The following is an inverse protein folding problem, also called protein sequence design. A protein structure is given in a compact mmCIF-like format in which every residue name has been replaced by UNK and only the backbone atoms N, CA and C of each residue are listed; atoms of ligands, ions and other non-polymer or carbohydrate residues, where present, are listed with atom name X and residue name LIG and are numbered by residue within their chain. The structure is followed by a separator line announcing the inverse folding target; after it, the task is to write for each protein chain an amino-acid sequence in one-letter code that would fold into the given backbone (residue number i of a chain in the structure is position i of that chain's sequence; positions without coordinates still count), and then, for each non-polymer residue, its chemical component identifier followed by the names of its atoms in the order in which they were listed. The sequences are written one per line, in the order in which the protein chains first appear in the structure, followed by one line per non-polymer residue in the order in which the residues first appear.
data_IF_863402813087
#
_entry.id   IF_863402813087
#
_cell.length_a   1.000
_cell.length_b   1.000
_cell.length_c   1.000
_cell.angle_alpha   90.00
_cell.angle_beta   90.00
_cell.angle_gamma   90.00
#
_symmetry.space_group_name_H-M   'P 1'
#
loop_
_entity.id
_entity.type
_entity.pdbx_description
1 polymer ?
#
# COMPACT_ATOMS: atom_id res chain seq x y z
N UNK A 1 -8.03 1.91 8.02
CA UNK A 1 -8.09 0.20 7.48
C UNK A 1 -7.50 -0.31 6.92
N UNK A 2 -6.88 0.73 5.19
CA UNK A 2 -6.07 0.13 5.06
C UNK A 2 -4.63 -0.62 5.37
N UNK A 3 -4.08 0.13 6.40
CA UNK A 3 -3.08 -0.13 7.50
C UNK A 3 -2.85 -1.81 8.09
N UNK A 4 -4.27 -1.69 8.44
CA UNK A 4 -4.61 -3.13 9.53
C UNK A 4 -4.83 -3.87 8.10
N UNK A 5 -5.16 -3.57 7.13
CA UNK A 5 -5.53 -4.89 6.28
C UNK A 5 -4.10 -5.47 5.91
N UNK A 6 -3.26 -4.23 5.56
CA UNK A 6 -1.72 -4.31 5.00
C UNK A 6 -1.27 -4.95 5.94
N UNK A 7 -0.75 -4.54 7.28
CA UNK A 7 -0.33 -5.16 8.71
C UNK A 7 -0.69 -6.96 8.43
N UNK A 8 -2.51 -7.11 8.78
CA UNK A 8 -2.44 -8.66 8.40
C UNK A 8 -2.07 -9.53 7.63
N UNK A 9 -2.22 -9.10 6.30
CA UNK A 9 -1.76 -9.68 4.87
C UNK A 9 -0.20 -9.80 5.33
N UNK A 10 0.76 -8.75 5.66
CA UNK A 10 2.18 -8.65 6.02
C UNK A 10 2.67 -10.13 6.78
N UNK A 11 1.93 -9.76 8.21
CA UNK A 11 2.13 -10.81 8.54
C UNK A 11 1.73 -11.91 9.15
N UNK A 12 0.16 -12.10 8.53
CA UNK A 12 -0.20 -13.29 7.81
C UNK A 12 0.81 -14.49 7.10
N UNK A 13 1.35 -13.66 6.04
CA UNK A 13 2.31 -13.97 4.83
C UNK A 13 3.36 -14.77 5.37
N UNK A 14 3.62 -13.99 6.38
CA UNK A 14 5.18 -14.40 7.28
C UNK A 14 4.74 -15.76 8.32
N UNK A 15 3.74 -15.49 8.96
CA UNK A 15 3.06 -16.80 9.64
C UNK A 15 2.94 -17.71 9.04
N UNK A 16 2.12 -17.95 8.07
CA UNK A 16 1.68 -18.92 7.44
C UNK A 16 2.95 -20.20 6.23
N UNK A 17 3.86 -19.29 6.37
CA UNK A 17 5.29 -19.76 5.75
C UNK A 17 6.55 -19.79 6.90
N UNK A 18 5.96 -20.45 8.30
CA UNK A 18 6.60 -21.01 9.37
C UNK A 18 7.59 -19.63 9.94
N UNK A 19 7.14 -18.38 10.05
CA UNK A 19 7.44 -17.32 10.97
C UNK A 19 6.78 -17.45 11.99
N UNK A 20 7.79 -16.87 13.24
CA UNK A 20 7.61 -17.33 14.26
C UNK A 20 8.03 -16.31 15.31
N UNK A 21 7.12 -16.19 16.76
CA UNK A 21 7.90 -15.44 17.61
C UNK A 21 7.66 -13.87 17.41
N UNK A 22 8.84 -13.06 18.14
CA UNK A 22 8.57 -11.91 17.87
C UNK A 22 8.96 -11.28 16.47
N UNK A 23 9.64 -12.08 15.85
CA UNK A 23 9.92 -11.86 13.95
C UNK A 23 8.53 -11.48 13.22
N UNK A 24 7.34 -12.04 13.63
CA UNK A 24 6.05 -11.52 12.95
C UNK A 24 5.41 -10.24 13.05
N UNK A 25 5.81 -10.11 14.40
CA UNK A 25 5.68 -8.31 14.72
C UNK A 25 6.65 -7.34 14.04
N UNK A 26 7.71 -7.57 13.79
CA UNK A 26 9.02 -6.43 13.11
C UNK A 26 8.43 -6.79 11.98
N UNK A 27 8.46 -8.25 11.16
CA UNK A 27 7.94 -7.80 9.46
C UNK A 27 6.67 -7.38 9.31
N UNK A 28 5.73 -7.78 10.31
CA UNK A 28 4.01 -6.88 9.93
C UNK A 28 4.33 -5.77 10.46
N UNK A 29 4.93 -5.40 11.55
CA UNK A 29 4.98 -3.84 11.65
C UNK A 29 5.45 -3.34 10.34
N UNK A 30 6.90 -3.61 9.77
CA UNK A 30 8.16 -2.80 9.03
C UNK A 30 7.67 -2.73 7.56
N UNK A 31 7.00 -4.16 7.17
CA UNK A 31 5.92 -3.93 6.02
C UNK A 31 4.72 -3.02 5.92
N UNK A 32 4.20 -3.04 7.29
CA UNK A 32 2.60 -2.06 7.01
C UNK A 32 3.04 -0.72 6.81
N UNK A 33 4.09 -0.49 7.93
CA UNK A 33 3.89 1.35 8.26
C UNK A 33 4.84 1.79 6.86
N UNK A 34 5.88 0.93 6.67
CA UNK A 34 7.05 1.29 5.23
C UNK A 34 6.21 1.45 4.44
N UNK A 35 5.42 -0.05 3.79
CA UNK A 35 4.51 0.06 2.52
C UNK A 35 3.71 1.49 2.83
N UNK A 36 3.50 1.34 3.62
CA UNK A 36 1.59 2.26 3.75
C UNK A 36 2.58 4.00 3.68
N UNK A 37 3.76 4.09 4.10
CA UNK A 37 4.12 5.63 4.04
C UNK A 37 4.73 5.60 2.49
N UNK A 38 5.11 4.71 1.68
CA UNK A 38 6.19 4.58 0.63
C UNK A 38 4.25 4.89 -0.23
N UNK A 39 3.90 3.61 -0.14
CA UNK A 39 2.71 4.32 -1.19
C UNK A 39 1.52 5.58 -1.55
N UNK A 40 1.47 5.97 0.27
CA UNK A 40 0.52 7.05 0.31
C UNK A 40 1.18 8.48 0.32
N UNK A 41 2.18 8.68 0.70
CA UNK A 41 2.94 9.94 0.77
C UNK A 41 4.09 9.82 -0.10
N UNK A 42 4.61 8.60 -0.20
CA UNK A 42 6.28 9.38 -1.47
C UNK A 42 5.64 9.47 -2.57
N UNK A 43 5.11 8.63 -2.98
CA UNK A 43 5.10 8.48 -4.43
C UNK A 43 3.66 9.62 -4.86
N UNK A 44 2.32 10.02 -3.77
CA UNK A 44 1.89 10.65 -4.34
C UNK A 44 2.35 12.41 -4.38
N UNK A 45 3.35 12.56 -3.68
CA UNK A 45 3.80 13.89 -2.99
C UNK A 45 5.38 13.84 -4.38
N UNK A 46 6.01 12.89 -4.59
CA UNK A 46 6.74 12.46 -6.21
C UNK A 46 5.69 13.21 -7.22
N UNK A 47 4.86 12.52 -7.33
CA UNK A 47 3.27 12.22 -8.45
C UNK A 47 2.96 14.28 -8.61
N UNK A 48 2.96 15.04 -7.42
CA UNK A 48 2.21 15.98 -6.82
C UNK A 48 3.27 16.99 -7.55
N UNK A 49 4.00 16.93 -7.02
CA UNK A 49 5.33 17.98 -7.44
C UNK A 49 5.98 17.93 -9.14
N UNK A 50 5.46 16.69 -9.33
CA UNK A 50 6.32 16.43 -10.78
C UNK A 50 5.43 17.35 -11.53
N UNK A 51 3.97 17.29 -11.09
CA UNK A 51 2.77 17.93 -11.71
C UNK A 51 2.57 19.54 -11.39
N UNK A 52 3.35 20.19 -10.74
CA UNK A 52 3.69 21.61 -10.32
C UNK A 52 2.54 22.07 -9.14
N UNK A 53 1.87 20.56 -8.20
CA UNK A 53 1.00 20.71 -7.08
C UNK A 53 1.71 21.16 -5.93
N UNK A 54 1.77 21.71 -5.49
CA UNK A 54 2.28 22.10 -3.89
C UNK A 54 1.44 21.41 -3.27
N UNK A 55 2.07 20.26 -3.00
CA UNK A 55 1.92 19.00 -2.11
C UNK A 55 2.89 19.42 -0.81
N UNK A 56 2.06 19.26 0.26
CA UNK A 56 3.27 19.34 1.66
C UNK A 56 3.20 17.54 2.03
N UNK A 57 4.11 16.83 2.79
CA UNK A 57 4.79 16.21 3.07
C UNK A 57 4.37 15.60 4.35
N UNK A 58 3.62 14.87 4.71
CA UNK A 58 2.61 14.74 5.85
C UNK A 58 3.25 13.40 6.43
N UNK A 59 3.89 12.65 7.33
CA UNK A 59 3.86 11.71 7.57
C UNK A 59 3.62 10.95 8.36
N UNK A 60 1.91 10.21 7.80
CA UNK A 60 1.29 9.44 8.78
C UNK A 60 1.65 8.79 9.97
N UNK A 61 3.18 8.10 10.00
CA UNK A 61 3.40 7.79 10.90
C UNK A 61 3.87 8.56 12.22
N UNK A 62 4.00 9.72 11.92
CA UNK A 62 4.34 10.90 13.14
C UNK A 62 3.58 11.80 13.18
N UNK A 63 3.19 12.21 12.23
CA UNK A 63 1.58 13.44 12.60
C UNK A 63 0.19 11.87 13.28
N UNK A 64 -0.35 11.13 12.69
CA UNK A 64 -1.39 10.47 13.31
C UNK A 64 -0.89 9.32 13.87
N UNK A 65 0.82 8.95 14.72
CA UNK A 65 1.14 7.61 15.23
C UNK A 65 0.25 6.97 16.12
N UNK A 66 -0.77 7.92 16.79
CA UNK A 66 -1.71 7.34 17.90
C UNK A 66 -2.94 6.57 16.64
N UNK A 67 -2.83 6.82 15.83
CA UNK A 67 -4.16 6.18 14.98
C UNK A 67 -3.26 5.10 14.11
N UNK A 68 -1.86 5.44 13.58
CA UNK A 68 -1.38 4.54 12.92
C UNK A 68 -0.61 3.20 13.27
N UNK A 69 -0.21 3.51 14.53
CA UNK A 69 0.48 2.42 15.30
C UNK A 69 -0.35 1.23 16.05
N UNK A 70 -1.49 2.06 16.46
CA UNK A 70 -2.46 0.76 16.84
C UNK A 70 -2.94 -0.21 15.74
N UNK A 71 -3.43 0.29 14.93
CA UNK A 71 -3.81 -0.01 13.78
C UNK A 71 -3.36 -1.02 12.66
N UNK A 72 -1.95 -0.96 13.10
CA UNK A 72 -0.99 -1.69 12.13
C UNK A 72 -0.76 -2.89 13.33
N UNK A 73 -0.39 -2.47 15.05
CA UNK A 73 -0.61 -3.61 15.98
C UNK A 73 -1.68 -4.65 15.32
N UNK A 74 -2.81 -3.80 15.73
CA UNK A 74 -4.17 -4.80 15.56
C UNK A 74 -4.17 -5.80 14.59
N UNK A 75 -4.05 -5.26 13.43
CA UNK A 75 -3.39 -6.11 12.40
C UNK A 75 -2.57 -7.36 12.40
N UNK A 76 -0.96 -7.04 12.70
CA UNK A 76 -0.53 -7.88 13.71
C UNK A 76 -1.11 -8.77 14.09
N UNK A 77 -1.75 -8.42 15.33
CA UNK A 77 -2.07 -9.01 16.31
C UNK A 77 -3.34 -10.44 15.86
N UNK A 78 -4.15 -10.04 14.88
CA UNK A 78 -5.19 -10.29 14.49
C UNK A 78 -4.53 -11.63 13.14
N UNK A 79 -3.47 -11.52 12.41
CA UNK A 79 -2.95 -12.27 11.68
C UNK A 79 -1.58 -13.43 12.56
N UNK A 80 -1.56 -13.08 13.86
CA UNK A 80 -0.42 -13.78 14.77
C UNK A 80 -1.60 -15.17 15.14
N UNK A 81 -2.74 -14.85 15.65
CA UNK A 81 -3.86 -15.55 16.05
C UNK A 81 -4.52 -16.31 14.73
N UNK A 82 -4.96 -15.71 13.83
CA UNK A 82 -5.49 -16.31 12.50
C UNK A 82 -4.81 -15.82 11.25
N UNK A 83 -3.91 -15.72 10.75
CA UNK A 83 -3.23 -15.53 9.58
C UNK A 83 -4.30 -15.90 8.41
N UNK A 84 -4.89 -14.61 7.84
CA UNK A 84 -5.31 -14.98 6.21
C UNK A 84 -5.15 -13.69 5.99
N UNK A 85 -4.68 -13.86 4.21
CA UNK A 85 -3.95 -12.79 2.88
C UNK A 85 -4.91 -13.13 1.96
N UNK A 86 -5.56 -13.70 1.30
CA UNK A 86 -6.79 -13.82 0.53
C UNK A 86 -7.76 -12.19 0.33
N UNK A 87 -8.34 -12.35 1.25
CA UNK A 87 -9.84 -11.16 1.90
C UNK A 87 -8.89 -10.09 1.89
N UNK A 88 -7.57 -10.48 3.44
CA UNK A 88 -7.06 -8.97 3.50
C UNK A 88 -7.03 -7.94 2.43
N UNK A 89 -5.74 -8.66 1.31
CA UNK A 89 -4.82 -8.20 0.18
C UNK A 89 -5.89 -7.59 -0.75
N UNK A 90 -7.06 -8.84 -0.99
CA UNK A 90 -8.23 -8.03 -1.96
C UNK A 90 -8.48 -6.55 -1.50
N UNK A 91 -9.10 -6.58 -0.53
CA UNK A 91 -9.65 -5.39 0.75
C UNK A 91 -8.52 -4.03 0.60
N UNK A 92 -7.21 -3.95 0.98
CA UNK A 92 -6.46 -3.09 0.99
C UNK A 92 -5.90 -2.51 -0.49
N UNK A 93 -5.83 -3.18 -1.26
CA UNK A 93 -5.72 -2.68 -2.66
C UNK A 93 -6.76 -2.12 -3.41
N UNK A 94 -7.73 -3.24 -3.46
CA UNK A 94 -9.08 -2.24 -3.41
C UNK A 94 -9.55 -0.93 -3.08
N UNK A 95 -9.20 -0.54 -1.67
CA UNK A 95 -9.45 0.64 -0.47
C UNK A 95 -8.35 1.77 -1.16
N UNK A 96 -7.06 1.29 -1.26
CA UNK A 96 -6.05 2.27 -1.93
C UNK A 96 -6.23 2.62 -3.34
N UNK A 97 -6.44 1.55 -4.30
CA UNK A 97 -6.79 1.83 -5.62
C UNK A 97 -8.20 3.02 -5.67
N UNK A 98 -9.16 2.43 -4.85
CA UNK A 98 -10.37 3.41 -4.76
C UNK A 98 -10.15 5.05 -4.24
N UNK A 99 -9.40 5.52 -2.62
CA UNK A 99 -8.65 6.14 -2.17
C UNK A 99 -7.92 6.88 -3.36
N UNK A 100 -6.89 6.45 -4.09
CA UNK A 100 -6.56 7.01 -5.29
C UNK A 100 -6.98 7.87 -6.16
N UNK A 101 -8.12 6.74 -6.75
CA UNK A 101 -9.21 7.30 -8.11
C UNK A 101 -10.09 8.42 -7.17
N UNK A 102 -10.55 8.31 -6.55
CA UNK A 102 -11.01 9.33 -5.81
C UNK A 102 -10.66 11.36 -5.53
N UNK A 103 -9.13 10.66 -4.90
CA UNK A 103 -8.36 11.57 -5.01
C UNK A 103 -7.93 12.88 -6.38
N UNK A 104 -7.87 11.36 -7.28
CA UNK A 104 -7.30 12.09 -9.05
C UNK A 104 -8.42 12.33 -9.35
N UNK A 105 -10.07 12.08 -9.49
CA UNK A 105 -10.84 12.47 -9.61
C UNK A 105 -11.55 14.23 -9.10
N UNK A 106 -11.20 13.59 -8.00
CA UNK A 106 -11.48 15.55 -7.13
C UNK A 106 -10.27 16.37 -7.43
N UNK A 107 -8.72 15.88 -7.25
CA UNK A 107 -8.00 17.26 -7.78
C UNK A 107 -7.78 17.11 -9.08
N UNK A 108 -7.28 15.83 -10.02
CA UNK A 108 -6.58 15.92 -10.91
C UNK A 108 -7.58 16.08 -12.28
N UNK A 109 -8.84 16.08 -12.30
CA UNK A 109 -10.39 16.13 -13.15
C UNK A 109 -11.11 16.79 -12.89
N UNK A 110 -10.85 17.88 -11.88
CA UNK A 110 -12.25 18.97 -11.68
C UNK A 110 -12.65 19.69 -12.67
N UNK A 111 -13.54 20.29 -12.89
CA UNK A 111 -14.44 21.21 -13.68
C UNK A 111 -13.68 22.38 -14.44
N UNK A 112 -12.39 22.58 -14.58
CA UNK A 112 -11.87 23.25 -15.31
C UNK A 112 -10.56 23.59 -15.08
N UNK A 113 -9.78 22.29 -14.60
CA UNK A 113 -8.42 22.00 -14.00
C UNK A 113 -7.92 21.02 -15.16
N UNK A 114 -7.70 20.95 -16.47
CA UNK A 114 -6.40 19.77 -17.35
C UNK A 114 -5.47 19.63 -16.29
N UNK A 115 -4.25 19.09 -16.16
CA UNK A 115 -3.40 18.70 -16.17
C UNK A 115 -2.20 19.84 -16.55
N UNK A 116 -2.18 20.64 -14.92
CA UNK A 116 -1.27 22.24 -15.47
C UNK A 116 -0.18 21.87 -15.52
N UNK A 117 0.31 22.17 -17.01
CA UNK A 117 1.81 21.71 -17.13
C UNK A 117 1.82 21.34 -18.57
N UNK A 118 1.74 22.65 -19.96
CA UNK A 118 2.54 22.25 -20.71
C UNK A 118 2.37 21.19 -21.85
N UNK A 119 1.70 20.21 -21.79
CA UNK A 119 0.99 19.02 -22.33
C UNK A 119 -0.02 19.07 -22.58
N UNK A 120 -0.91 19.59 -23.67
CA UNK A 120 -1.92 19.75 -23.84
C UNK A 120 -3.20 18.60 -24.12
N UNK A 121 -3.79 18.18 -22.55
CA UNK A 121 -4.86 16.80 -22.81
C UNK A 121 -5.31 17.37 -21.44
N UNK A 122 -6.32 18.71 -21.62
CA UNK A 122 -7.28 19.06 -20.69
C UNK A 122 -8.34 18.85 -21.25
N UNK A 123 -9.42 17.63 -20.66
CA UNK A 123 -10.52 17.79 -20.57
C UNK A 123 -10.84 16.42 -19.58
N UNK A 124 -11.47 17.37 -18.45
CA UNK A 124 -12.73 16.34 -17.77
C UNK A 124 -13.63 14.97 -18.58
N UNK A 125 -14.48 14.06 -17.77
CA UNK A 125 -14.73 12.95 -18.03
C UNK A 125 -15.71 13.64 -19.22
N UNK A 126 -16.24 14.15 -19.81
CA UNK A 126 -17.03 14.59 -21.04
C UNK A 126 -16.44 14.77 -22.35
N UNK A 127 -14.55 15.02 -22.67
CA UNK A 127 -14.55 15.29 -23.98
C UNK A 127 -13.29 14.70 -24.31
N UNK A 128 -12.41 14.36 -22.99
CA UNK A 128 -10.77 14.02 -23.59
C UNK A 128 -10.35 13.17 -22.18
N UNK A 129 -11.01 12.80 -21.43
CA UNK A 129 -10.70 11.86 -20.13
C UNK A 129 -10.86 10.67 -20.70
N UNK A 130 -11.16 9.96 -21.85
CA UNK A 130 -10.76 8.50 -22.39
C UNK A 130 -9.69 7.97 -22.87
N UNK A 131 -9.38 9.13 -23.48
CA UNK A 131 -7.74 9.55 -23.83
C UNK A 131 -6.53 9.17 -22.19
N UNK A 132 -7.23 9.88 -21.66
CA UNK A 132 -6.36 10.27 -20.01
C UNK A 132 -6.15 9.06 -19.39
N UNK A 133 -7.22 8.34 -19.51
CA UNK A 133 -7.47 6.60 -18.26
C UNK A 133 -6.61 5.76 -18.38
N UNK A 134 -5.44 4.84 -19.59
CA UNK A 134 -4.33 4.57 -19.85
C UNK A 134 -3.27 5.33 -19.27
N UNK A 135 -3.08 6.30 -18.66
CA UNK A 135 -2.12 7.01 -18.28
C UNK A 135 -2.42 7.09 -15.96
N UNK A 136 -3.09 7.13 -16.40
CA UNK A 136 -3.94 7.43 -14.93
C UNK A 136 -4.18 5.58 -14.05
N UNK A 137 -4.41 4.82 -14.68
CA UNK A 137 -4.16 3.36 -14.84
C UNK A 137 -2.53 3.12 -14.81
N UNK A 138 -1.97 3.59 -16.09
CA UNK A 138 -0.58 3.34 -15.41
C UNK A 138 0.10 4.31 -13.91
N UNK A 139 -0.75 5.06 -13.60
CA UNK A 139 0.10 5.88 -12.41
C UNK A 139 -0.44 5.70 -11.21
N UNK A 140 -1.77 4.60 -11.14
CA UNK A 140 -2.31 3.44 -10.12
C UNK A 140 -1.44 2.52 -9.96
N UNK A 141 -1.24 2.18 -10.91
CA UNK A 141 -0.22 0.61 -11.14
C UNK A 141 0.76 0.61 -10.60
N UNK A 142 1.89 1.62 -10.86
CA UNK A 142 2.97 1.68 -10.28
C UNK A 142 3.06 2.37 -9.04
N UNK A 143 2.03 3.10 -8.56
CA UNK A 143 2.39 4.08 -7.29
C UNK A 143 1.48 3.06 -6.22
N UNK A 144 0.71 2.48 -6.62
CA UNK A 144 -0.52 1.78 -5.82
C UNK A 144 0.03 0.21 -5.87
N UNK A 145 -0.13 -0.42 -7.19
CA UNK A 145 0.13 -1.93 -7.30
C UNK A 145 1.55 -2.40 -7.13
N UNK A 146 2.37 -1.41 -7.62
CA UNK A 146 3.87 -2.97 -7.30
C UNK A 146 4.16 -2.54 -6.07
N UNK A 147 4.17 -1.13 -5.49
CA UNK A 147 4.88 -1.09 -4.21
C UNK A 147 4.06 -1.82 -2.86
N UNK A 148 2.30 -2.06 -2.87
CA UNK A 148 1.37 -2.63 -2.26
C UNK A 148 1.78 -4.11 -2.20
N UNK A 149 1.64 -4.55 -3.70
CA UNK A 149 1.48 -6.15 -3.91
C UNK A 149 2.65 -6.90 -3.64
N UNK A 150 4.13 -6.12 -4.45
CA UNK A 150 5.42 -6.68 -3.89
C UNK A 150 5.29 -6.90 -2.86
N UNK A 151 5.49 -5.79 -2.22
CA UNK A 151 5.90 -5.93 -0.26
C UNK A 151 5.04 -6.71 0.19
N UNK A 152 3.64 -6.75 0.14
CA UNK A 152 2.99 -7.64 0.59
C UNK A 152 2.85 -9.20 0.60
N UNK A 153 3.81 -9.62 -0.54
CA UNK A 153 4.34 -11.04 -0.90
C UNK A 153 5.92 -11.01 -0.22
N UNK A 154 6.58 -10.44 -1.68
CA UNK A 154 8.27 -10.69 -1.50
C UNK A 154 8.83 -10.16 0.15
N UNK A 155 8.30 -9.08 0.56
CA UNK A 155 8.81 -8.66 1.68
C UNK A 155 9.01 -9.67 3.00
N UNK A 156 7.49 -10.14 3.50
CA UNK A 156 7.48 -11.03 4.62
C UNK A 156 8.41 -12.55 4.19
N UNK A 157 8.35 -13.03 2.63
CA UNK A 157 9.25 -14.52 2.92
C UNK A 157 10.66 -13.98 2.78
N UNK A 158 11.25 -12.74 2.30
CA UNK A 158 13.00 -12.75 2.23
C UNK A 158 13.16 -13.05 3.58
N UNK A 159 12.16 -12.97 5.09
CA UNK A 159 12.81 -13.25 6.25
C UNK A 159 12.56 -14.43 6.81
N UNK A 160 11.49 -15.35 5.62
CA UNK A 160 11.38 -16.40 6.06
C UNK A 160 12.87 -17.13 5.94
N UNK A 161 13.55 -17.68 6.95
CA UNK A 161 14.58 -18.21 7.41
C UNK A 161 14.73 -19.85 6.52
N UNK A 162 15.19 -20.19 5.24
CA UNK A 162 15.48 -21.42 5.08
C UNK A 162 16.17 -22.67 5.68
N UNK A 163 16.23 -22.35 7.08
CA UNK A 163 16.70 -23.33 8.21
C UNK A 163 15.52 -23.86 8.97
N UNK A 164 15.14 -24.96 8.44
CA UNK A 164 13.92 -26.04 8.93
C UNK A 164 14.33 -27.35 8.53
N UNK A 165 15.42 -27.54 8.04
CA UNK A 165 15.79 -29.18 8.12
C UNK A 165 16.71 -29.37 9.27
N UNK A 166 16.13 -29.34 10.18
CA UNK A 166 16.28 -30.30 11.74
C UNK A 166 15.01 -30.89 11.95
N UNK A 167 15.13 -32.69 11.97
CA UNK A 167 14.08 -33.54 12.59
C UNK A 167 12.95 -33.53 12.09
N UNK A 168 13.02 -34.50 10.65
CA UNK A 168 11.90 -35.94 10.57
C UNK A 168 13.58 -37.05 10.58
N UNK A 169 14.29 -37.06 11.69
CA UNK A 169 14.45 -38.43 12.30
C UNK A 169 13.92 -38.93 13.48
N UNK A 170 12.55 -40.05 13.16
CA UNK A 170 12.22 -40.86 14.08
C UNK A 170 11.49 -40.42 15.36
N UNK A 171 9.81 -40.64 14.66
CA UNK A 171 8.84 -41.64 14.73
C UNK A 171 7.69 -42.22 14.27
#
# INVERSE_FOLDING_TARGET
IHVVLSALVTAGMFRLHRGKGWQVFLVGYLGSVGIATLSDIFFPYLGGTLLGAEMEFHLGFVEKWWLVNPLAVLGILIAYFRPATKFPHAGHVLLSTWASLFYLTAFGLGFGGGFGGGLGFGGGFGGAGFSLLPFVFFILFLSVWFPCCLSDIIFPLLFVREGGKSKEKEK
#
